data_IF_033988267168
#
_entry.id   IF_033988267168
#
_cell.length_a   1.000
_cell.length_b   1.000
_cell.length_c   1.000
_cell.angle_alpha   90.00
_cell.angle_beta   90.00
_cell.angle_gamma   90.00
#
_symmetry.space_group_name_H-M   'P 1'
#
loop_
_entity.id
_entity.type
_entity.pdbx_description
1 polymer ?
#
# COMPACT_ATOMS: atom_id res chain seq x y z
N UNK A 1 -9.79 -0.20 -20.09
CA UNK A 1 -10.41 0.55 -19.39
C UNK A 1 -9.79 1.92 -19.68
N UNK A 2 -10.36 3.46 -19.69
CA UNK A 2 -9.58 4.60 -20.02
C UNK A 2 -8.67 4.77 -18.41
N UNK A 3 -8.02 5.58 -18.47
CA UNK A 3 -7.56 5.88 -17.15
C UNK A 3 -8.15 7.07 -16.46
N UNK A 4 -8.83 8.09 -17.00
CA UNK A 4 -10.26 8.83 -16.64
C UNK A 4 -10.85 8.21 -16.10
N UNK A 5 -11.47 6.71 -16.36
CA UNK A 5 -12.96 6.30 -15.50
C UNK A 5 -12.22 5.69 -14.34
N UNK A 6 -10.74 5.31 -14.47
CA UNK A 6 -10.35 5.00 -13.06
C UNK A 6 -10.28 5.94 -11.58
N UNK A 7 -9.64 7.11 -12.03
CA UNK A 7 -9.80 8.58 -11.35
C UNK A 7 -11.20 8.91 -11.36
N UNK A 8 -12.41 8.08 -12.02
CA UNK A 8 -13.50 8.99 -11.14
C UNK A 8 -14.03 8.06 -10.40
N UNK A 9 -13.59 6.73 -9.94
CA UNK A 9 -14.33 5.85 -8.58
C UNK A 9 -13.11 5.91 -7.47
N UNK A 10 -11.58 6.39 -8.16
CA UNK A 10 -10.58 6.39 -7.03
C UNK A 10 -10.94 7.94 -5.83
N UNK A 11 -10.67 7.39 -5.04
CA UNK A 11 -10.78 8.48 -3.53
C UNK A 11 -9.13 8.31 -2.63
N UNK A 12 -9.00 9.65 -2.53
CA UNK A 12 -7.68 10.06 -1.50
C UNK A 12 -8.21 9.18 -0.12
N UNK A 13 -7.33 8.69 0.37
CA UNK A 13 -6.91 8.24 1.21
C UNK A 13 -5.58 8.85 2.23
N UNK A 14 -5.35 9.37 3.28
CA UNK A 14 -4.64 9.79 4.25
C UNK A 14 -3.97 8.88 4.75
N UNK A 15 -3.11 7.90 5.32
CA UNK A 15 -2.96 7.12 6.19
C UNK A 15 -1.64 8.25 7.10
N UNK A 16 -1.74 7.10 8.26
CA UNK A 16 -0.59 7.52 9.22
C UNK A 16 0.47 6.93 9.17
N UNK A 17 2.35 7.47 10.39
CA UNK A 17 3.20 6.51 9.77
C UNK A 17 2.80 5.22 10.68
N UNK A 18 3.43 4.12 10.56
CA UNK A 18 3.12 2.39 11.36
C UNK A 18 1.50 2.65 10.69
N UNK A 19 0.90 2.99 9.88
CA UNK A 19 -0.93 2.25 9.71
C UNK A 19 -0.62 0.88 8.94
N UNK A 20 -1.07 0.28 9.08
CA UNK A 20 -1.36 -0.72 8.30
C UNK A 20 -2.69 -0.65 7.13
N UNK A 21 -1.75 -0.41 5.96
CA UNK A 21 -3.14 -0.17 4.78
C UNK A 21 -3.45 -1.53 4.36
N UNK A 22 -2.89 -2.63 4.41
CA UNK A 22 -3.55 -4.17 4.00
C UNK A 22 -2.77 -5.20 4.78
N UNK A 23 -3.07 -6.49 4.95
CA UNK A 23 -2.58 -7.82 5.04
C UNK A 23 -1.85 -9.08 4.28
N UNK A 24 -1.22 -9.32 4.73
CA UNK A 24 -0.69 -10.90 3.79
C UNK A 24 -1.54 -11.79 4.16
N UNK A 25 -1.96 -12.69 2.73
CA UNK A 25 -3.29 -13.11 2.86
C UNK A 25 -4.44 -13.08 3.48
N UNK A 26 -4.65 -11.59 3.57
CA UNK A 26 -6.20 -10.81 2.96
C UNK A 26 -6.50 -10.85 1.42
N UNK A 27 -8.07 -11.13 1.57
CA UNK A 27 -8.70 -10.71 0.31
C UNK A 27 -8.31 -9.72 -0.15
N UNK A 28 -8.00 -9.39 -1.58
CA UNK A 28 -7.61 -8.27 -2.13
C UNK A 28 -8.31 -7.52 -2.24
N UNK A 29 -8.88 -6.33 -1.54
CA UNK A 29 -10.20 -5.61 -1.77
C UNK A 29 -9.64 -3.62 -2.39
N UNK A 30 -8.52 -3.75 -2.39
CA UNK A 30 -8.23 -2.13 -2.71
C UNK A 30 -6.84 -2.27 -3.69
N UNK A 31 -5.97 -1.17 -4.77
CA UNK A 31 -5.40 -1.07 -5.49
C UNK A 31 -4.67 0.47 -4.43
N UNK A 32 -3.42 0.37 -4.30
CA UNK A 32 -2.73 1.59 -3.77
C UNK A 32 -2.03 2.63 -5.00
N UNK A 33 -1.99 4.11 -5.18
CA UNK A 33 -0.79 4.62 -5.54
C UNK A 33 -0.63 5.60 -4.63
N UNK A 34 0.96 5.84 -4.23
CA UNK A 34 1.40 7.12 -3.42
C UNK A 34 0.90 8.19 -3.95
N UNK A 35 0.26 9.40 -3.91
CA UNK A 35 0.53 10.81 -4.23
C UNK A 35 1.96 11.32 -3.11
N UNK A 36 2.10 10.60 -1.96
CA UNK A 36 2.88 11.52 -1.47
C UNK A 36 3.73 10.57 -0.55
N UNK A 37 4.78 10.75 -0.10
CA UNK A 37 5.19 10.06 0.73
C UNK A 37 5.82 8.57 0.72
N UNK A 38 5.74 7.95 1.68
CA UNK A 38 6.48 6.42 1.41
C UNK A 38 5.80 5.32 2.23
N UNK A 39 5.91 4.09 1.94
CA UNK A 39 4.87 3.06 2.17
C UNK A 39 6.22 1.94 1.92
N UNK A 40 6.32 1.32 3.40
CA UNK A 40 7.40 -0.40 3.46
C UNK A 40 6.21 -1.29 3.03
N UNK A 41 6.54 -2.54 2.23
CA UNK A 41 6.00 -4.04 1.85
C UNK A 41 6.91 -4.49 2.51
N UNK A 42 6.46 -5.21 3.40
CA UNK A 42 7.43 -6.10 4.02
C UNK A 42 6.74 -7.95 4.59
N UNK A 43 7.33 -8.53 4.64
CA UNK A 43 6.61 -10.08 4.98
C UNK A 43 7.56 -10.36 6.79
N UNK A 44 6.15 -10.86 7.44
CA UNK A 44 7.37 -11.79 8.48
C UNK A 44 7.83 -12.94 8.22
N UNK A 45 8.85 -13.36 8.83
CA UNK A 45 9.68 -14.57 8.73
C UNK A 45 9.06 -15.12 9.49
N UNK A 46 9.82 -16.80 10.06
CA UNK A 46 9.11 -17.75 10.72
C UNK A 46 9.16 -17.02 12.12
N UNK A 47 10.59 -16.05 12.54
CA UNK A 47 10.96 -15.97 13.60
C UNK A 47 9.78 -14.80 13.93
N UNK A 48 9.06 -13.91 13.20
CA UNK A 48 8.69 -12.69 13.40
C UNK A 48 9.03 -11.91 13.29
N UNK A 49 10.12 -11.75 12.77
CA UNK A 49 10.72 -10.50 12.11
C UNK A 49 10.34 -10.07 11.05
N UNK A 50 10.63 -8.36 10.67
CA UNK A 50 10.45 -8.05 9.37
C UNK A 50 11.76 -8.16 8.33
N UNK A 51 10.75 -8.88 6.93
CA UNK A 51 12.10 -8.90 5.86
C UNK A 51 11.32 -7.66 5.24
N UNK A 52 11.54 -6.55 4.85
CA UNK A 52 11.60 -5.67 3.98
C UNK A 52 11.10 -6.22 2.51
N UNK A 53 10.09 -6.02 1.30
CA UNK A 53 10.35 -6.72 0.45
C UNK A 53 10.68 -5.62 -0.92
N UNK A 54 10.19 -4.04 -0.12
CA UNK A 54 9.82 -3.07 -1.38
C UNK A 54 10.03 -2.13 -0.54
N UNK A 55 10.30 -0.74 -1.09
CA UNK A 55 9.73 0.87 -0.27
C UNK A 55 9.46 1.57 -1.62
N UNK A 56 8.25 1.83 -1.55
CA UNK A 56 7.61 2.74 -3.02
C UNK A 56 7.49 4.23 -2.44
N UNK A 57 8.14 5.00 -2.42
CA UNK A 57 7.76 6.60 -2.75
C UNK A 57 7.07 7.26 -3.65
N UNK A 58 6.81 8.16 -2.96
CA UNK A 58 5.86 9.83 -4.36
C UNK A 58 6.50 10.80 -3.31
N UNK A 59 7.09 12.10 -4.10
CA UNK A 59 7.32 13.39 -4.04
C UNK A 59 5.91 14.18 -4.71
#
# INVERSE_FOLDING_TARGET
MPLEALLSICFVKTAQAGEQLFEQGSYATTFYIILSGQVKIYKLSKEGKEVILHLSEAQ
#
